data_IF_648837611532
#
_entry.id   IF_648837611532
#
_cell.length_a   1.000
_cell.length_b   1.000
_cell.length_c   1.000
_cell.angle_alpha   90.00
_cell.angle_beta   90.00
_cell.angle_gamma   90.00
#
_symmetry.space_group_name_H-M   'P 1'
#
loop_
_entity.id
_entity.type
_entity.pdbx_description
1 polymer ?
#
# COMPACT_ATOMS: atom_id res chain seq x y z
N UNK A 1 2.82 -13.04 14.52
CA UNK A 1 1.68 -12.29 14.81
C UNK A 1 1.28 -12.05 13.95
N UNK A 2 -0.42 -11.85 13.91
CA UNK A 2 -1.46 -11.81 12.97
C UNK A 2 -1.27 -11.11 11.65
N UNK A 3 -1.53 -12.02 10.86
CA UNK A 3 -1.37 -11.32 9.43
C UNK A 3 -2.89 -11.04 8.90
N UNK A 4 -4.31 -10.63 9.70
CA UNK A 4 -5.38 -10.77 9.62
C UNK A 4 -6.00 -10.10 10.71
N UNK A 5 -7.16 -9.05 10.40
CA UNK A 5 -7.67 -8.36 11.30
C UNK A 5 -8.87 -8.41 10.95
N UNK A 6 -9.97 -7.90 11.61
CA UNK A 6 -11.44 -7.63 11.95
C UNK A 6 -11.79 -6.46 12.01
N UNK A 7 -13.11 -5.98 11.27
CA UNK A 7 -12.86 -4.88 11.24
C UNK A 7 -14.78 -4.68 11.22
N UNK A 8 -15.26 -5.17 12.33
CA UNK A 8 -16.31 -5.58 12.30
C UNK A 8 -16.71 -7.06 11.69
N UNK A 9 -17.80 -7.16 10.48
CA UNK A 9 -17.63 -8.55 9.89
C UNK A 9 -17.19 -8.57 8.35
N UNK A 10 -15.55 -7.05 8.32
CA UNK A 10 -14.68 -7.72 7.30
C UNK A 10 -13.68 -8.05 7.80
N UNK A 11 -13.32 -9.00 7.00
CA UNK A 11 -11.62 -9.68 7.26
C UNK A 11 -11.12 -8.95 6.39
N UNK A 12 -9.73 -8.51 6.97
CA UNK A 12 -8.56 -7.85 5.86
C UNK A 12 -7.42 -8.83 6.44
N UNK A 13 -6.82 -9.20 4.96
CA UNK A 13 -5.83 -10.37 5.47
C UNK A 13 -4.14 -9.42 4.38
N UNK A 14 -3.29 -9.68 5.18
CA UNK A 14 -1.89 -9.63 4.62
C UNK A 14 -1.32 -10.44 3.60
N UNK A 15 -1.29 -9.84 2.61
CA UNK A 15 -0.33 -10.90 1.75
C UNK A 15 0.59 -10.77 1.08
N UNK A 16 1.90 -10.89 1.58
CA UNK A 16 2.99 -10.66 2.04
C UNK A 16 3.84 -11.06 0.66
N UNK A 17 4.57 -10.03 -0.32
CA UNK A 17 5.53 -10.72 -1.41
C UNK A 17 6.93 -10.37 -0.80
N UNK A 18 7.17 -9.26 -0.43
CA UNK A 18 8.37 -8.82 0.01
C UNK A 18 8.40 -8.43 1.44
N UNK A 19 9.90 -8.87 2.17
CA UNK A 19 10.38 -8.12 3.63
C UNK A 19 11.69 -7.34 2.96
N UNK A 20 11.92 -6.71 3.80
CA UNK A 20 13.88 -5.81 4.10
C UNK A 20 13.63 -5.29 5.11
N UNK A 21 14.98 -5.31 5.38
CA UNK A 21 15.53 -4.76 6.88
C UNK A 21 16.81 -4.22 6.22
N UNK A 22 16.68 -3.00 6.25
CA UNK A 22 17.40 -1.76 5.60
C UNK A 22 17.34 -1.56 4.46
N UNK A 23 18.23 -0.30 3.71
CA UNK A 23 17.69 -0.36 2.27
C UNK A 23 16.48 0.98 2.01
N UNK A 24 16.06 0.91 3.16
CA UNK A 24 15.11 2.28 2.91
C UNK A 24 15.58 3.74 2.62
N UNK A 25 16.91 4.32 2.59
CA UNK A 25 17.07 5.25 2.75
C UNK A 25 17.48 5.16 0.96
N UNK A 26 16.90 4.24 0.14
CA UNK A 26 16.58 4.94 -0.96
C UNK A 26 14.68 5.13 -1.10
N UNK A 27 13.93 4.93 -0.20
CA UNK A 27 12.82 6.11 -0.57
C UNK A 27 12.23 6.68 0.80
N UNK A 28 13.29 7.07 2.00
CA UNK A 28 13.14 7.67 2.63
C UNK A 28 14.51 8.29 3.53
N UNK A 29 15.32 8.82 2.28
CA UNK A 29 16.87 9.94 2.52
C UNK A 29 17.10 9.74 4.15
N UNK A 30 16.02 10.59 4.28
CA UNK A 30 16.41 11.14 5.75
C UNK A 30 16.29 10.54 7.03
N UNK A 31 15.87 8.94 6.65
CA UNK A 31 15.72 8.01 7.64
C UNK A 31 17.06 7.29 8.14
N UNK A 32 18.23 7.93 8.32
CA UNK A 32 19.56 7.24 8.51
C UNK A 32 19.28 6.74 9.54
N UNK A 33 20.06 5.78 9.94
CA UNK A 33 20.11 4.65 10.85
C UNK A 33 20.62 5.59 12.50
N UNK A 34 21.53 6.72 12.70
CA UNK A 34 21.52 6.98 13.62
C UNK A 34 20.19 8.11 14.29
N UNK A 35 19.83 8.78 13.29
CA UNK A 35 18.43 10.03 13.11
C UNK A 35 17.29 8.40 13.86
N UNK A 36 17.35 6.76 13.33
CA UNK A 36 16.21 6.45 13.50
C UNK A 36 16.35 5.94 14.92
N UNK A 37 17.57 5.50 15.32
CA UNK A 37 17.92 5.26 16.68
C UNK A 37 17.34 5.98 17.68
N UNK A 38 17.15 7.43 17.86
CA UNK A 38 16.07 8.23 18.78
C UNK A 38 15.06 7.87 19.01
N UNK A 39 14.13 6.96 17.66
CA UNK A 39 13.22 6.60 17.99
C UNK A 39 12.82 5.04 18.79
N UNK A 40 12.86 4.53 20.16
CA UNK A 40 12.89 3.36 20.46
C UNK A 40 11.43 2.79 20.19
N UNK A 41 10.58 3.38 20.25
CA UNK A 41 9.24 2.96 20.17
C UNK A 41 9.49 1.75 19.02
N UNK A 42 10.16 2.45 17.62
CA UNK A 42 10.19 1.36 16.33
C UNK A 42 10.52 -0.25 16.94
N UNK A 43 11.44 -0.42 17.52
CA UNK A 43 11.70 -1.55 17.99
C UNK A 43 10.83 -2.62 18.65
N UNK A 44 10.84 -3.68 18.37
CA UNK A 44 11.29 -4.52 17.48
C UNK A 44 10.96 -4.65 16.33
N UNK A 45 10.07 -3.92 15.82
CA UNK A 45 8.65 -4.67 14.85
C UNK A 45 9.00 -3.74 13.77
N UNK A 46 9.76 -2.47 13.74
CA UNK A 46 9.51 -1.33 12.47
C UNK A 46 10.84 -0.84 12.25
N UNK A 47 11.97 -1.44 13.26
CA UNK A 47 13.92 -1.19 13.35
C UNK A 47 14.15 -2.57 13.86
N UNK A 48 15.67 -2.50 13.33
CA UNK A 48 16.55 -3.26 14.16
C UNK A 48 17.48 -2.82 15.11
N UNK A 49 18.06 -3.28 15.96
CA UNK A 49 18.94 -3.20 17.13
C UNK A 49 20.21 -2.24 16.38
N UNK A 50 20.29 -2.14 14.94
CA UNK A 50 21.04 -1.44 14.29
C UNK A 50 20.59 -0.21 13.62
N UNK A 51 19.30 0.48 13.90
CA UNK A 51 18.60 1.39 13.55
C UNK A 51 18.37 1.21 11.68
N UNK A 52 18.18 -0.15 11.44
CA UNK A 52 17.98 -0.44 10.02
C UNK A 52 16.58 -0.27 9.92
N UNK A 53 15.62 0.43 9.37
CA UNK A 53 14.43 0.12 8.95
C UNK A 53 13.42 -1.30 8.64
N UNK A 54 12.68 -1.41 9.04
CA UNK A 54 12.13 -2.65 8.46
C UNK A 54 10.70 -2.71 7.69
N UNK A 55 10.63 -2.91 6.56
CA UNK A 55 9.57 -2.25 5.42
C UNK A 55 8.88 -3.82 5.16
N UNK A 56 7.80 -3.78 3.99
CA UNK A 56 7.24 -4.65 4.04
C UNK A 56 6.72 -4.21 2.22
N UNK A 57 6.53 -5.16 1.22
CA UNK A 57 5.73 -4.63 -0.01
C UNK A 57 4.49 -6.38 0.36
N UNK A 58 3.04 -5.55 -0.01
CA UNK A 58 2.16 -6.66 0.87
C UNK A 58 0.86 -5.93 -0.29
N UNK A 59 0.02 -6.85 -0.42
CA UNK A 59 -1.38 -6.50 -1.21
C UNK A 59 -2.26 -6.56 0.46
N UNK A 60 -3.49 -5.81 0.61
CA UNK A 60 -3.96 -6.17 1.60
C UNK A 60 -5.18 -6.68 0.99
N UNK A 61 -5.90 -7.68 1.20
CA UNK A 61 -7.21 -8.36 0.99
C UNK A 61 -8.25 -8.11 2.09
N UNK A 62 -9.48 -7.53 1.64
CA UNK A 62 -10.16 -7.18 2.13
C UNK A 62 -11.50 -8.16 2.27
N UNK A 63 -12.14 -8.66 2.96
CA UNK A 63 -13.36 -9.79 2.66
C UNK A 63 -14.68 -9.22 3.37
N UNK A 64 -15.32 -8.46 2.48
CA UNK A 64 -16.57 -8.17 2.96
C UNK A 64 -18.10 -9.12 3.33
N UNK A 65 -17.75 -9.96 3.36
CA UNK A 65 -18.89 -11.62 2.84
C UNK A 65 -18.85 -11.32 1.37
N UNK A 66 -19.37 -9.88 1.08
CA UNK A 66 -19.98 -9.97 -0.60
C UNK A 66 -19.39 -9.36 -1.53
N UNK A 67 -18.24 -9.10 -1.42
CA UNK A 67 -16.86 -9.00 -2.31
C UNK A 67 -15.80 -8.91 -1.30
N UNK A 68 -14.53 -9.68 -2.22
CA UNK A 68 -13.57 -10.11 -1.92
C UNK A 68 -12.66 -9.14 -2.88
N UNK A 69 -11.93 -7.78 -2.25
CA UNK A 69 -11.26 -6.49 -3.01
C UNK A 69 -9.57 -7.10 -2.11
N UNK A 70 -8.94 -6.37 -3.52
CA UNK A 70 -7.26 -7.25 -3.32
C UNK A 70 -6.72 -5.10 -3.34
N UNK A 71 -6.36 -5.18 -2.61
CA UNK A 71 -5.94 -3.37 -2.34
C UNK A 71 -4.72 -3.43 -2.78
N UNK A 72 -4.18 -2.50 -3.60
CA UNK A 72 -2.65 -3.11 -4.24
C UNK A 72 -2.38 -4.19 -4.75
N UNK A 73 -1.36 -4.47 -5.61
CA UNK A 73 -0.61 -5.90 -6.41
C UNK A 73 0.78 -5.65 -6.23
N UNK A 74 1.14 -5.26 -5.19
CA UNK A 74 2.86 -5.53 -5.12
C UNK A 74 4.00 -5.46 -6.54
N UNK A 75 5.22 -6.00 -6.61
CA UNK A 75 5.68 -5.76 -7.66
C UNK A 75 5.65 -6.68 -8.89
N UNK A 76 5.23 -8.14 -8.83
CA UNK A 76 4.96 -8.94 -9.56
C UNK A 76 6.27 -9.61 -10.28
N UNK A 77 5.79 -10.87 -10.64
CA UNK A 77 6.98 -11.90 -11.11
C UNK A 77 7.36 -11.26 -12.99
N UNK A 78 8.32 -11.76 -13.06
CA UNK A 78 9.34 -11.82 -14.52
C UNK A 78 8.91 -10.24 -15.38
N UNK A 79 8.97 -9.11 -14.28
CA UNK A 79 8.79 -8.02 -14.88
C UNK A 79 10.39 -7.65 -14.97
N UNK A 80 10.88 -6.46 -15.96
CA UNK A 80 12.02 -6.44 -15.84
C UNK A 80 11.68 -4.69 -15.28
N UNK A 81 12.70 -4.79 -14.09
CA UNK A 81 12.65 -3.25 -13.43
C UNK A 81 13.91 -2.81 -13.82
N UNK A 82 14.04 -1.25 -13.05
CA UNK A 82 15.27 -0.77 -13.05
C UNK A 82 15.95 -0.76 -11.73
N UNK A 83 15.04 -1.10 -10.70
CA UNK A 83 15.62 -1.67 -9.43
C UNK A 83 15.96 -2.65 -9.41
N UNK A 84 16.97 -3.27 -9.08
CA UNK A 84 18.20 -4.21 -9.34
C UNK A 84 17.24 -5.67 -8.52
N UNK A 85 16.85 -4.96 -7.13
CA UNK A 85 16.22 -5.92 -6.12
C UNK A 85 14.90 -6.43 -6.89
N UNK A 86 14.00 -5.78 -7.55
CA UNK A 86 13.08 -5.86 -8.23
C UNK A 86 12.58 -6.41 -9.35
N UNK A 87 13.81 -6.03 -9.99
CA UNK A 87 13.67 -6.87 -11.64
C UNK A 87 13.48 -8.68 -11.65
N UNK A 88 13.17 -8.86 -12.40
CA UNK A 88 12.87 -10.20 -12.85
C UNK A 88 12.19 -11.09 -11.46
N UNK A 89 11.60 -10.89 -10.64
CA UNK A 89 11.15 -11.41 -9.29
C UNK A 89 10.71 -12.77 -9.41
N UNK A 90 10.99 -13.96 -8.67
CA UNK A 90 9.98 -14.93 -8.84
C UNK A 90 9.62 -15.34 -7.11
N UNK A 91 8.45 -14.86 -6.83
CA UNK A 91 7.87 -14.80 -5.23
C UNK A 91 6.79 -15.50 -5.18
N UNK A 92 6.50 -16.51 -4.42
CA UNK A 92 5.39 -17.11 -4.21
C UNK A 92 4.13 -16.14 -4.15
N UNK A 93 4.29 -15.11 -4.40
CA UNK A 93 2.83 -14.19 -4.21
C UNK A 93 1.13 -14.73 -4.58
N UNK A 94 1.03 -15.48 -5.50
CA UNK A 94 0.06 -16.35 -5.61
C UNK A 94 -0.53 -17.24 -5.22
N UNK A 95 0.90 -18.12 -4.63
CA UNK A 95 0.57 -19.60 -3.79
C UNK A 95 0.19 -18.88 -2.25
N UNK A 96 0.87 -17.85 -2.05
CA UNK A 96 0.17 -17.11 -0.43
C UNK A 96 -0.39 -16.89 -0.84
N UNK A 97 -1.39 -16.07 -1.39
CA UNK A 97 -2.76 -15.75 -1.65
C UNK A 97 -3.66 -16.97 -1.90
N UNK A 98 -3.79 -17.92 -2.78
CA UNK A 98 -4.39 -19.14 -2.56
C UNK A 98 -4.06 -19.73 -1.47
N UNK A 99 -3.14 -20.20 -0.86
CA UNK A 99 -2.93 -20.46 0.92
C UNK A 99 -4.19 -19.96 1.78
N UNK A 100 -4.08 -18.76 1.47
CA UNK A 100 -5.27 -17.33 2.37
C UNK A 100 -6.74 -17.74 2.07
N UNK A 101 -7.12 -18.57 0.32
CA UNK A 101 -8.34 -19.37 1.08
C UNK A 101 -8.75 -18.25 -0.58
N UNK A 102 -7.87 -17.56 -1.41
CA UNK A 102 -8.19 -16.66 -1.97
C UNK A 102 -7.24 -16.74 -3.47
N UNK A 103 -7.79 -17.70 -4.20
CA UNK A 103 -7.11 -17.82 -5.84
C UNK A 103 -7.57 -16.89 -5.99
N UNK A 104 -7.17 -16.55 -7.29
CA UNK A 104 -7.06 -15.28 -8.30
C UNK A 104 -8.54 -15.23 -8.98
N UNK A 105 -8.88 -16.03 -9.35
CA UNK A 105 -10.41 -16.57 -9.79
C UNK A 105 -11.57 -16.40 -8.77
N UNK A 106 -11.23 -15.54 -7.36
CA UNK A 106 -12.43 -15.09 -6.75
C UNK A 106 -12.10 -14.01 -6.23
N UNK A 107 -11.23 -13.07 -6.54
CA UNK A 107 -11.02 -11.58 -6.42
C UNK A 107 -12.48 -10.92 -7.57
N UNK A 108 -12.74 -10.37 -7.14
CA UNK A 108 -14.05 -9.66 -7.20
C UNK A 108 -13.66 -8.01 -7.81
N UNK A 109 -12.76 -7.47 -6.89
CA UNK A 109 -11.93 -6.28 -7.05
C UNK A 109 -10.86 -5.88 -6.99
N UNK A 110 -10.08 -5.54 -8.14
CA UNK A 110 -8.55 -5.24 -7.61
C UNK A 110 -8.49 -3.61 -7.69
N UNK A 111 -8.15 -2.90 -6.62
CA UNK A 111 -8.18 -1.28 -6.29
C UNK A 111 -6.32 -0.74 -6.14
N UNK A 112 -6.38 -0.35 -7.06
CA UNK A 112 -5.04 0.68 -6.88
C UNK A 112 -5.14 1.47 -6.41
N UNK A 113 -4.40 1.72 -5.07
CA UNK A 113 -4.48 2.85 -3.88
C UNK A 113 -3.56 4.02 -5.19
N UNK A 114 -2.87 3.89 -5.82
CA UNK A 114 -2.03 4.52 -6.95
C UNK A 114 -1.16 3.39 -8.08
N UNK A 115 -0.69 4.40 -8.79
CA UNK A 115 -0.18 3.72 -9.94
C UNK A 115 1.84 3.39 -10.42
N UNK A 116 2.26 3.14 -8.70
CA UNK A 116 3.65 3.11 -8.71
C UNK A 116 3.98 1.28 -8.84
N UNK A 117 4.81 0.94 -8.73
CA UNK A 117 6.01 -0.29 -9.70
C UNK A 117 5.09 -1.06 -8.68
N UNK A 118 5.45 -1.38 -7.09
CA UNK A 118 5.05 -1.91 -6.36
C UNK A 118 4.04 -2.36 -5.78
N UNK A 119 2.42 -1.22 -6.27
CA UNK A 119 1.19 -1.41 -6.19
C UNK A 119 0.63 -1.77 -7.37
N UNK A 120 0.91 -2.22 -8.26
CA UNK A 120 0.35 -2.48 -9.89
C UNK A 120 0.66 -3.89 -10.30
N UNK A 121 1.86 -4.70 -9.66
CA UNK A 121 2.57 -5.59 -10.66
C UNK A 121 1.86 -6.74 -10.83
N UNK A 122 0.92 -7.58 -10.21
CA UNK A 122 0.51 -8.89 -10.27
C UNK A 122 -1.00 -8.28 -10.98
N UNK A 123 -1.20 -7.01 -11.31
CA UNK A 123 -2.40 -6.97 -11.77
C UNK A 123 -2.08 -7.21 -13.49
N UNK A 124 -1.29 -7.90 -13.63
CA UNK A 124 -0.86 -8.75 -14.74
C UNK A 124 0.25 -10.68 -14.54
N UNK A 125 -0.18 -11.20 -15.06
CA UNK A 125 1.08 -12.21 -15.30
C UNK A 125 1.99 -12.36 -16.58
N UNK A 126 2.70 -13.09 -17.03
CA UNK A 126 3.28 -13.75 -17.80
C UNK A 126 2.51 -14.74 -18.13
N UNK A 127 2.18 -15.45 -19.59
CA UNK A 127 1.43 -16.18 -19.88
C UNK A 127 2.24 -16.35 -21.47
N UNK A 128 2.62 -17.31 -22.00
CA UNK A 128 3.32 -17.57 -23.39
C UNK A 128 3.72 -16.42 -23.91
N UNK A 129 4.60 -15.48 -23.11
CA UNK A 129 5.13 -14.23 -24.04
C UNK A 129 4.02 -12.68 -23.79
N UNK A 130 2.93 -13.26 -23.54
CA UNK A 130 1.93 -11.86 -23.01
C UNK A 130 1.70 -11.93 -21.20
N UNK A 131 1.22 -10.28 -21.00
CA UNK A 131 1.00 -9.87 -19.77
C UNK A 131 -0.42 -9.94 -20.35
N UNK A 132 -1.36 -10.86 -19.16
CA UNK A 132 -2.78 -10.81 -19.33
C UNK A 132 -2.64 -10.79 -18.10
N UNK A 133 -4.38 -10.20 -17.76
CA UNK A 133 -5.12 -9.95 -16.24
C UNK A 133 -4.62 -11.37 -15.48
N UNK A 134 -4.02 -11.06 -14.18
CA UNK A 134 -3.66 -12.36 -13.06
C UNK A 134 -5.03 -12.44 -12.61
N UNK A 135 -6.09 -11.48 -12.39
CA UNK A 135 -7.27 -11.79 -11.72
C UNK A 135 -8.57 -11.37 -12.95
N UNK A 136 -8.84 -12.27 -13.33
CA UNK A 136 -9.81 -12.76 -15.20
C UNK A 136 -11.18 -12.25 -14.13
N UNK A 137 -11.72 -12.72 -13.11
CA UNK A 137 -13.08 -11.77 -12.81
C UNK A 137 -13.29 -10.58 -11.96
N UNK A 138 -12.23 -9.91 -11.76
CA UNK A 138 -12.22 -8.67 -11.13
C UNK A 138 -12.23 -7.54 -12.04
N UNK A 139 -12.71 -6.66 -11.57
CA UNK A 139 -13.18 -5.49 -11.98
C UNK A 139 -11.53 -4.62 -11.65
N UNK A 140 -10.90 -3.97 -12.07
CA UNK A 140 -9.43 -3.20 -11.60
C UNK A 140 -10.09 -1.43 -11.56
N UNK A 141 -10.17 -0.95 -10.35
CA UNK A 141 -10.28 0.03 -10.00
C UNK A 141 -9.18 1.01 -10.06
N UNK A 142 -9.28 1.98 -10.73
CA UNK A 142 -7.73 3.28 -10.61
C UNK A 142 -8.28 4.40 -10.65
N UNK A 143 -8.01 5.24 -9.67
CA UNK A 143 -8.50 6.29 -9.67
C UNK A 143 -8.51 7.51 -11.47
N UNK A 144 -9.32 8.10 -11.78
CA UNK A 144 -9.21 8.54 -12.62
C UNK A 144 -8.25 9.89 -12.80
N UNK A 145 -7.46 10.57 -12.00
CA UNK A 145 -6.47 11.53 -11.53
C UNK A 145 -5.14 11.11 -11.91
N UNK A 146 -5.38 9.79 -11.30
CA UNK A 146 -3.94 8.91 -11.24
C UNK A 146 -3.30 8.64 -12.71
N UNK A 147 -4.26 7.95 -13.18
CA UNK A 147 -3.96 7.14 -14.69
C UNK A 147 -4.16 8.11 -15.42
N UNK A 148 -4.87 9.36 -15.72
CA UNK A 148 -4.90 10.86 -16.30
C UNK A 148 -3.27 11.55 -16.27
N UNK A 149 -2.48 11.43 -14.63
CA UNK A 149 -1.37 11.84 -14.51
C UNK A 149 -0.09 10.58 -15.50
N UNK A 150 -0.23 9.47 -14.94
CA UNK A 150 1.01 8.95 -14.91
C UNK A 150 0.87 8.21 -17.07
N UNK A 151 -0.35 8.38 -17.51
CA UNK A 151 -0.59 8.10 -18.79
C UNK A 151 0.05 9.56 -19.69
N UNK A 152 1.02 10.21 -19.22
CA UNK A 152 1.48 11.33 -19.44
C UNK A 152 3.06 11.54 -19.08
N UNK A 153 2.76 11.59 -17.76
CA UNK A 153 3.98 11.11 -17.12
C UNK A 153 4.97 9.97 -16.97
N UNK A 154 4.58 8.90 -17.16
CA UNK A 154 5.58 7.85 -17.24
C UNK A 154 7.22 7.95 -17.93
N UNK A 155 8.08 7.83 -16.58
CA UNK A 155 9.02 7.36 -17.05
C UNK A 155 9.63 6.59 -17.08
N UNK A 156 10.34 6.18 -17.98
CA UNK A 156 10.16 4.64 -17.94
C UNK A 156 11.83 3.99 -17.52
N UNK A 157 12.93 5.42 -17.55
CA UNK A 157 14.06 5.40 -16.68
C UNK A 157 13.91 5.00 -15.13
N UNK A 158 12.81 5.35 -14.61
CA UNK A 158 12.82 5.16 -13.58
C UNK A 158 12.45 3.83 -12.72
N UNK A 159 11.47 3.49 -13.53
CA UNK A 159 10.75 2.13 -12.74
C UNK A 159 11.29 1.08 -13.97
N UNK A 160 11.29 1.03 -15.22
CA UNK A 160 10.83 0.29 -16.32
C UNK A 160 9.35 0.86 -16.65
N UNK A 161 9.15 -0.62 -17.59
CA UNK A 161 7.76 0.03 -17.71
C UNK A 161 6.66 -0.34 -17.31
N UNK A 162 6.11 0.40 -16.61
CA UNK A 162 5.41 -0.12 -15.31
C UNK A 162 3.79 -0.35 -16.45
N UNK A 163 3.48 1.02 -17.01
CA UNK A 163 2.22 1.12 -17.45
C UNK A 163 2.00 0.18 -18.61
N UNK A 164 3.24 -0.80 -19.66
CA UNK A 164 2.91 -1.08 -20.44
C UNK A 164 2.93 -2.67 -20.34
N UNK A 165 3.09 -3.37 -19.17
CA UNK A 165 3.79 -4.21 -18.52
C UNK A 165 2.49 -4.83 -17.53
N UNK A 166 1.94 -3.94 -16.62
CA UNK A 166 1.06 -3.81 -15.58
C UNK A 166 -0.17 -3.13 -15.41
N UNK A 167 -0.30 -2.21 -16.33
CA UNK A 167 -1.59 -1.63 -16.08
C UNK A 167 -2.42 -1.56 -17.66
N UNK A 168 -1.29 -1.17 -18.66
CA UNK A 168 -2.58 -1.19 -20.15
C UNK A 168 -2.80 -2.46 -20.43
N UNK A 169 -2.51 -3.60 -20.41
CA UNK A 169 -2.74 -5.11 -20.50
C UNK A 169 -4.39 -4.89 -19.57
N UNK A 170 -4.72 -4.69 -18.47
CA UNK A 170 -6.10 -4.64 -18.31
C UNK A 170 -6.94 -3.64 -18.64
N UNK A 171 -6.70 -2.80 -19.06
CA UNK A 171 -7.66 -1.40 -20.06
C UNK A 171 -8.03 -2.23 -21.64
N UNK A 172 -6.67 -3.08 -21.95
CA UNK A 172 -6.80 -3.91 -23.26
C UNK A 172 -8.28 -4.85 -23.12
N UNK A 173 -8.41 -5.89 -21.86
CA UNK A 173 -9.16 -6.23 -21.84
C UNK A 173 -10.71 -5.76 -21.28
N UNK A 174 -10.83 -4.49 -21.42
CA UNK A 174 -12.12 -3.63 -20.80
C UNK A 174 -12.56 -4.14 -19.57
N UNK A 175 -11.60 -4.42 -18.39
CA UNK A 175 -11.50 -4.76 -16.98
C UNK A 175 -11.57 -3.37 -15.98
N UNK A 176 -10.84 -2.40 -16.68
CA UNK A 176 -10.69 -1.19 -15.84
C UNK A 176 -12.00 -0.19 -15.80
N UNK A 177 -12.52 0.03 -14.41
CA UNK A 177 -13.31 0.89 -14.03
C UNK A 177 -12.66 2.59 -13.18
N UNK A 178 -12.41 3.75 -14.36
CA UNK A 178 -11.83 4.85 -13.69
C UNK A 178 -12.68 5.36 -12.39
N UNK A 179 -12.53 5.19 -11.24
CA UNK A 179 -13.54 5.96 -10.15
C UNK A 179 -12.65 7.16 -9.73
N UNK A 180 -13.65 8.01 -8.99
CA UNK A 180 -13.18 9.37 -8.36
C UNK A 180 -12.26 8.84 -7.15
N UNK A 181 -11.25 10.10 -6.51
CA UNK A 181 -11.14 9.81 -4.98
C UNK A 181 -11.77 9.72 -3.93
N UNK A 182 -12.90 9.98 -4.38
CA UNK A 182 -14.53 9.45 -2.84
C UNK A 182 -15.13 8.64 -3.09
N UNK A 183 -14.55 7.63 -4.11
CA UNK A 183 -15.73 6.74 -4.67
C UNK A 183 -16.05 6.00 -3.44
N UNK A 184 -17.15 5.81 -3.62
CA UNK A 184 -17.84 4.12 -2.71
C UNK A 184 -17.55 3.30 -3.91
N UNK A 185 -16.74 2.19 -3.07
CA UNK A 185 -16.44 1.36 -3.62
C UNK A 185 -17.60 0.07 -3.46
N UNK A 186 -18.25 -0.13 -2.21
CA UNK A 186 -19.19 -1.58 -2.16
C UNK A 186 -19.68 -1.32 -0.35
N UNK A 187 -20.70 -1.54 0.28
CA UNK A 187 -21.11 -1.14 1.80
C UNK A 187 -19.73 -1.19 2.85
N UNK A 188 -19.71 -0.44 3.32
CA UNK A 188 -18.34 -0.25 4.48
C UNK A 188 -17.42 -0.18 3.60
N UNK A 189 -16.60 0.11 2.68
CA UNK A 189 -15.57 0.63 1.62
C UNK A 189 -15.57 1.64 0.76
N UNK A 190 -14.98 2.80 1.07
CA UNK A 190 -14.99 3.96 0.03
C UNK A 190 -13.33 4.13 0.47
N UNK A 191 -13.11 5.22 -0.55
CA UNK A 191 -11.61 5.87 -0.99
C UNK A 191 -12.10 7.16 -0.42
N UNK A 192 -10.61 7.33 0.33
CA UNK A 192 -10.10 8.86 0.84
C UNK A 192 -9.12 9.25 0.22
N UNK A 193 -9.33 10.92 -0.35
CA UNK A 193 -8.29 11.51 -1.37
C UNK A 193 -7.45 11.93 -0.67
N UNK A 194 -5.78 11.29 -0.68
CA UNK A 194 -4.71 11.42 0.39
C UNK A 194 -3.43 11.72 -0.85
N UNK A 195 -3.98 12.94 -1.73
CA UNK A 195 -2.53 13.00 -2.71
C UNK A 195 -1.14 13.88 -2.57
N UNK A 196 -0.14 13.68 -2.62
CA UNK A 196 0.88 14.28 -3.00
C UNK A 196 1.94 13.60 -2.87
N UNK A 197 1.60 12.09 -2.43
CA UNK A 197 2.60 10.57 -2.54
C UNK A 197 2.40 10.75 -4.59
N UNK A 198 1.42 10.61 -5.09
CA UNK A 198 0.47 10.87 -6.25
C UNK A 198 -0.35 11.48 -6.14
N UNK A 199 -0.70 12.72 -7.33
CA UNK A 199 -1.30 13.52 -7.75
C UNK A 199 -2.85 12.45 -7.50
N UNK A 200 -3.34 11.51 -7.65
CA UNK A 200 -4.22 10.92 -7.75
C UNK A 200 -4.58 9.77 -6.66
N UNK A 201 -3.21 9.72 -5.58
CA UNK A 201 -3.64 8.47 -4.44
C UNK A 201 -4.23 8.92 -3.47
N UNK A 202 -4.96 7.65 -3.51
CA UNK A 202 -6.01 7.49 -2.18
C UNK A 202 -5.67 6.43 -1.43
N UNK A 203 -6.30 6.45 0.08
CA UNK A 203 -6.45 5.68 0.84
C UNK A 203 -7.53 5.01 0.74
N UNK A 204 -8.03 3.97 1.92
CA UNK A 204 -9.60 3.14 1.53
C UNK A 204 -9.73 2.93 2.98
N UNK A 205 -10.99 3.50 3.43
CA UNK A 205 -11.89 4.04 4.41
C UNK A 205 -12.63 2.14 4.77
N UNK A 206 -12.41 1.56 5.36
CA UNK A 206 -13.49 0.45 6.19
C UNK A 206 -13.95 0.75 7.30
N UNK A 207 -15.30 0.60 7.12
CA UNK A 207 -16.59 0.39 8.33
C UNK A 207 -17.81 -0.54 8.21
N UNK A 208 -17.15 -1.26 9.73
CA UNK A 208 -18.44 -2.31 9.49
C UNK A 208 -18.64 -2.41 11.02
N UNK A 209 -20.11 -2.60 11.51
CA UNK A 209 -20.31 -2.62 12.78
C UNK A 209 -19.93 -1.73 13.88
N UNK A 210 -19.73 -0.53 13.38
CA UNK A 210 -18.97 0.45 14.43
C UNK A 210 -17.74 0.59 14.29
N UNK A 211 -17.35 -0.01 14.11
CA UNK A 211 -15.52 -0.46 13.84
C UNK A 211 -14.76 -0.22 12.29
N UNK A 212 -13.71 0.69 12.49
CA UNK A 212 -13.11 1.47 11.57
C UNK A 212 -11.99 1.01 11.36
N UNK A 213 -11.74 0.94 9.76
CA UNK A 213 -9.82 1.23 9.87
C UNK A 213 -9.56 1.52 8.36
N UNK A 214 -8.69 2.32 8.30
CA UNK A 214 -7.51 2.54 7.19
C UNK A 214 -6.89 2.22 6.93
N UNK A 215 -6.69 1.50 5.58
CA UNK A 215 -5.28 1.10 4.71
C UNK A 215 -4.68 2.28 3.76
N UNK A 216 -3.38 3.04 4.48
CA UNK A 216 -3.12 3.98 4.55
C UNK A 216 -2.44 4.69 3.03
N UNK A 217 -2.30 3.37 1.80
CA UNK A 217 -1.54 3.70 0.73
C UNK A 217 -0.43 4.26 1.09
N UNK A 218 0.50 5.06 0.37
CA UNK A 218 1.99 5.54 0.53
C UNK A 218 2.17 6.92 0.67
N UNK A 219 0.60 7.56 1.40
CA UNK A 219 0.73 8.72 1.98
C UNK A 219 1.57 8.46 3.40
N UNK A 220 2.13 7.56 3.63
CA UNK A 220 2.83 7.39 4.58
C UNK A 220 3.66 5.77 4.47
N UNK A 221 4.99 5.80 4.09
CA UNK A 221 5.48 4.08 4.02
C UNK A 221 6.01 3.69 5.22
N UNK A 222 6.56 4.07 6.36
CA UNK A 222 6.97 3.93 7.35
C UNK A 222 6.49 4.42 8.86
N UNK A 223 6.06 3.81 9.92
CA UNK A 223 5.77 3.92 10.89
C UNK A 223 6.37 6.05 11.52
N UNK A 224 7.83 5.58 11.11
CA UNK A 224 8.48 7.01 11.81
C UNK A 224 8.22 8.10 11.11
N UNK A 225 7.72 8.08 10.04
CA UNK A 225 6.79 9.26 9.44
C UNK A 225 5.89 9.89 10.08
N UNK A 226 5.22 9.18 10.96
CA UNK A 226 4.34 9.74 12.38
C UNK A 226 4.58 10.63 13.59
N UNK A 227 6.31 10.03 13.59
CA UNK A 227 7.42 11.57 14.65
C UNK A 227 7.76 12.09 13.85
N UNK A 228 7.96 11.54 12.79
CA UNK A 228 8.82 12.47 11.49
C UNK A 228 8.27 13.13 10.46
N UNK A 229 6.81 13.72 10.49
CA UNK A 229 6.24 13.88 9.51
C UNK A 229 6.70 14.97 8.04
N UNK A 230 8.04 15.62 8.65
CA UNK A 230 9.11 15.81 7.63
C UNK A 230 9.47 15.39 6.76
N UNK A 231 9.86 14.28 6.80
CA UNK A 231 10.36 12.97 5.65
C UNK A 231 9.82 12.29 5.36
N UNK A 232 10.14 12.97 3.94
CA UNK A 232 9.21 12.71 2.92
C UNK A 232 9.67 11.75 1.86
N UNK A 233 9.13 10.83 1.79
CA UNK A 233 9.76 9.88 0.47
C UNK A 233 10.21 10.77 -0.52
N UNK A 234 11.00 9.74 -1.60
CA UNK A 234 11.86 10.38 -2.57
C UNK A 234 11.11 9.69 -4.34
N UNK A 235 9.70 9.19 -3.54
CA UNK A 235 8.56 8.73 -4.49
C UNK A 235 7.85 9.98 -4.75
N UNK A 236 7.53 10.75 -3.50
CA UNK A 236 6.57 12.15 -3.81
C UNK A 236 6.59 12.92 -5.12
N UNK A 237 5.52 12.40 -5.59
CA UNK A 237 5.54 13.62 -6.90
C UNK A 237 5.57 15.65 -6.52
N UNK A 238 4.86 15.30 -5.45
CA UNK A 238 4.80 16.88 -4.64
C UNK A 238 5.13 16.45 -3.33
N UNK A 239 6.09 16.51 -2.66
CA UNK A 239 7.25 15.77 -1.29
C UNK A 239 6.16 17.24 -0.39
N UNK A 240 5.55 18.41 -0.85
CA UNK A 240 4.99 19.62 -0.03
C UNK A 240 3.45 19.11 -0.03
N UNK A 241 2.72 18.71 -0.89
CA UNK A 241 1.65 18.51 -0.44
C UNK A 241 1.40 17.02 0.32
N UNK A 242 2.28 15.76 -0.09
CA UNK A 242 2.51 14.96 0.62
C UNK A 242 2.43 14.89 2.12
N UNK A 243 3.32 15.84 2.76
CA UNK A 243 3.95 16.24 4.12
C UNK A 243 2.12 16.94 4.56
N UNK A 244 1.89 17.13 4.12
CA UNK A 244 0.32 18.38 4.31
C UNK A 244 -0.58 17.15 4.46
N UNK A 245 -0.72 16.52 3.50
CA UNK A 245 -1.78 15.29 3.18
C UNK A 245 -1.31 14.52 4.63
N UNK A 246 -0.05 14.22 5.12
CA UNK A 246 0.37 13.52 5.94
C UNK A 246 0.12 13.82 7.30
N UNK A 247 0.04 15.13 7.51
CA UNK A 247 -0.09 15.58 8.77
C UNK A 247 -1.46 15.83 8.87
N UNK A 248 -2.50 15.94 7.98
CA UNK A 248 -3.74 16.17 7.98
C UNK A 248 -4.23 14.61 8.66
N UNK A 249 -4.03 13.46 7.93
CA UNK A 249 -4.26 12.17 8.41
C UNK A 249 -3.83 12.03 9.43
N UNK A 250 -3.14 11.76 10.08
CA UNK A 250 -2.48 11.45 11.21
C UNK A 250 -3.10 12.70 12.05
N UNK A 251 -3.38 13.91 11.87
CA UNK A 251 -4.59 14.41 13.15
C UNK A 251 -5.99 13.95 12.97
N UNK A 252 -6.40 13.55 11.97
CA UNK A 252 -7.97 13.43 12.11
C UNK A 252 -7.87 11.86 12.89
N UNK A 253 -7.12 10.88 12.57
CA UNK A 253 -7.05 10.26 13.73
C UNK A 253 -6.39 9.98 15.17
N UNK A 254 -5.51 10.74 15.23
CA UNK A 254 -4.84 10.54 16.83
C UNK A 254 -6.05 10.56 17.20
N UNK A 255 -5.65 9.18 18.46
CA UNK A 255 -6.18 9.17 19.66
C UNK A 255 -8.17 8.58 19.47
N UNK A 256 -8.26 8.19 18.33
CA UNK A 256 -9.28 7.64 17.47
C UNK A 256 -9.18 6.21 17.52
N UNK A 257 -10.53 4.96 17.48
CA UNK A 257 -10.61 3.91 17.41
C UNK A 257 -10.69 2.99 16.30
N UNK A 258 -10.30 4.34 15.10
CA UNK A 258 -9.50 3.53 13.52
C UNK A 258 -8.73 2.84 13.57
N UNK A 259 -8.57 1.98 13.69
CA UNK A 259 -7.29 0.84 13.19
C UNK A 259 -6.57 1.41 11.35
N UNK A 260 -5.32 1.81 11.85
CA UNK A 260 -4.46 2.09 10.76
C UNK A 260 -3.96 0.91 10.47
N UNK A 261 -3.86 1.10 8.97
CA UNK A 261 -2.99 -0.42 8.48
C UNK A 261 -2.39 0.27 7.38
N UNK A 262 -1.17 -0.13 7.25
CA UNK A 262 0.60 0.82 6.64
C UNK A 262 0.53 -0.38 5.19
N UNK A 263 0.20 0.02 4.27
CA UNK A 263 0.76 -0.76 3.28
C UNK A 263 2.27 -1.20 2.73
N UNK A 264 3.37 -0.65 3.27
CA UNK A 264 4.41 -0.77 3.63
C UNK A 264 5.13 -1.56 4.73
N UNK A 265 4.13 -1.07 5.94
CA UNK A 265 4.45 -1.66 7.44
C UNK A 265 4.87 -2.72 7.62
N UNK A 266 6.28 -3.20 8.19
CA UNK A 266 6.53 -4.00 8.78
C UNK A 266 5.25 -4.72 9.49
N UNK A 267 5.16 -6.47 9.78
CA UNK A 267 4.76 -7.02 10.38
C UNK A 267 4.80 -6.40 12.31
N UNK A 268 3.93 -5.44 13.19
CA UNK A 268 2.36 -5.99 12.96
C UNK A 268 1.81 -5.66 11.58
N UNK A 269 2.07 -4.85 10.97
CA UNK A 269 1.41 -3.53 9.94
C UNK A 269 0.31 -2.74 10.60
N UNK A 270 -0.53 -3.06 11.63
CA UNK A 270 -1.68 -2.10 11.84
C UNK A 270 -1.16 -1.77 13.64
N UNK A 271 -2.02 -0.51 13.59
CA UNK A 271 -2.20 0.39 14.55
C UNK A 271 -3.20 0.92 15.51
N UNK A 272 -3.28 1.89 16.00
CA UNK A 272 -3.53 3.23 16.63
C UNK A 272 -2.80 3.97 16.03
N UNK A 273 -3.17 5.52 16.00
CA UNK A 273 -1.92 6.55 16.12
C UNK A 273 -3.08 7.14 17.26
N UNK A 274 -1.68 7.41 18.24
CA UNK A 274 -1.61 7.62 19.62
C UNK A 274 -0.73 8.89 19.94
N UNK A 275 -1.51 9.94 20.60
CA UNK A 275 -0.43 10.69 21.03
C UNK A 275 0.96 10.72 22.08
N UNK A 276 2.00 11.07 21.66
CA UNK A 276 3.26 11.02 22.43
C UNK A 276 3.63 11.92 23.58
N UNK A 277 3.73 11.49 24.91
CA UNK A 277 4.31 13.06 25.72
C UNK A 277 4.77 13.90 25.32
N UNK A 278 5.67 13.77 24.55
CA UNK A 278 7.15 14.60 23.53
C UNK A 278 5.59 15.48 22.81
N UNK A 279 4.56 15.21 22.61
CA UNK A 279 3.45 15.90 21.30
C UNK A 279 3.97 15.38 19.91
N UNK A 280 4.77 14.25 19.77
CA UNK A 280 5.23 13.04 18.51
C UNK A 280 3.75 12.31 18.35
N UNK A 281 3.52 11.85 17.29
CA UNK A 281 2.23 10.43 17.06
C UNK A 281 3.22 9.15 17.46
N UNK A 282 2.83 8.35 17.68
CA UNK A 282 3.28 6.82 17.19
C UNK A 282 2.25 5.64 17.40
N UNK A 283 2.55 4.91 16.86
CA UNK A 283 1.47 3.49 16.26
C UNK A 283 1.34 2.31 17.56
N UNK A 284 0.59 3.20 18.19
CA UNK A 284 0.22 1.71 19.24
C UNK A 284 -0.25 0.51 18.83
N UNK A 285 1.10 -0.57 18.41
CA UNK A 285 0.37 -2.04 18.40
C UNK A 285 -0.25 -3.25 19.18
N UNK A 286 -0.50 -2.51 20.38
CA UNK A 286 -0.25 -3.34 21.61
C UNK A 286 -1.55 -3.99 21.52
N UNK A 287 -2.75 -3.83 21.11
CA UNK A 287 -4.07 -4.12 20.67
C UNK A 287 -4.42 -4.77 19.85
N UNK A 288 -3.74 -5.32 18.55
CA UNK A 288 -3.91 -5.53 17.30
C UNK A 288 -4.04 -6.87 17.36
#
# INVERSE_FOLDING_TARGET
MSNVWRVGDVVIKRIVEIESVGGSRFILPDATREACLEYEWLQPHFMDEKGNLKMSIHALLVDTGEKVILVDTCVGNDKQRNIPAWSNLQTNFLERLEEAGYPPGRIDIVLCTHLHVDHVGWNTMLVGGKWVPTFPNARYLIGRKEWEYWERNEDESVYGSVLADSVKPIFEEDLVDLVEMDEKICVGVELEPSPGHTPGHVSVKIESSNNKALITGDFMHHPVQMTRTDWCSSADTDPIEGRATREAMLAEYLDTDVLLIGTHFASPTAGYVRSHSTGAYWLDTRVV
#
